data_IF_201615648263
#
_entry.id   IF_201615648263
#
_cell.length_a   1.000
_cell.length_b   1.000
_cell.length_c   1.000
_cell.angle_alpha   90.00
_cell.angle_beta   90.00
_cell.angle_gamma   90.00
#
_symmetry.space_group_name_H-M   'P 1'
#
loop_
_entity.id
_entity.type
_entity.pdbx_description
1 polymer ?
#
# COMPACT_ATOMS: atom_id res chain seq x y z
N UNK A 1 15.51 -7.55 -0.59
CA UNK A 1 15.79 -6.37 -0.72
C UNK A 1 15.13 -5.01 -0.56
N UNK A 2 14.47 -4.41 0.13
CA UNK A 2 13.93 -3.09 0.40
C UNK A 2 13.43 -2.11 -1.09
N UNK A 3 12.70 -2.34 -1.54
CA UNK A 3 12.28 -1.11 -3.11
C UNK A 3 11.91 -0.55 -1.91
N UNK A 4 13.07 0.74 -2.35
CA UNK A 4 12.33 2.15 -1.55
C UNK A 4 11.26 2.72 -2.18
N UNK A 5 9.99 2.99 -1.50
CA UNK A 5 8.85 3.45 -2.17
C UNK A 5 8.92 5.11 -2.34
N UNK A 6 8.80 5.31 -3.76
CA UNK A 6 8.96 6.66 -4.13
C UNK A 6 8.77 7.14 -3.15
N UNK A 7 9.59 8.68 -2.21
CA UNK A 7 8.75 9.58 -2.11
C UNK A 7 8.26 10.70 -2.80
N UNK A 8 6.98 10.76 -2.42
CA UNK A 8 5.95 11.62 -3.05
C UNK A 8 5.87 12.94 -2.71
N UNK A 9 6.87 13.57 -3.49
CA UNK A 9 7.09 15.20 -3.40
C UNK A 9 6.12 15.78 -4.72
N UNK A 10 4.99 15.27 -4.98
CA UNK A 10 4.40 16.32 -5.88
C UNK A 10 2.62 15.80 -5.98
N UNK A 11 2.03 16.30 -4.89
CA UNK A 11 0.53 16.06 -4.49
C UNK A 11 0.02 16.53 -5.81
N UNK A 12 0.00 17.51 -6.71
CA UNK A 12 -0.40 18.06 -7.83
C UNK A 12 -0.21 17.29 -8.71
N UNK A 13 0.57 16.38 -9.32
CA UNK A 13 0.72 14.70 -9.82
C UNK A 13 -0.78 13.86 -9.58
N UNK A 14 -0.29 13.90 -8.53
CA UNK A 14 -1.57 13.19 -7.63
C UNK A 14 -3.00 13.35 -8.18
N UNK A 15 -3.11 14.77 -6.99
CA UNK A 15 -4.39 15.16 -7.98
C UNK A 15 -5.17 15.28 -9.56
N UNK A 16 -3.81 15.38 -10.39
CA UNK A 16 -4.36 15.55 -11.89
C UNK A 16 -4.72 14.14 -12.27
N UNK A 17 -3.95 13.14 -11.99
CA UNK A 17 -4.18 11.60 -11.92
C UNK A 17 -5.85 11.07 -11.50
N UNK A 18 -5.59 11.11 -10.29
CA UNK A 18 -6.99 11.28 -9.53
C UNK A 18 -8.46 11.75 -10.62
N UNK A 19 -8.28 13.29 -10.90
CA UNK A 19 -9.61 13.91 -11.56
C UNK A 19 -9.08 12.96 -13.06
N UNK A 20 -8.27 12.80 -13.95
CA UNK A 20 -8.28 12.08 -15.20
C UNK A 20 -8.53 10.73 -15.15
N UNK A 21 -8.83 9.79 -13.70
CA UNK A 21 -9.06 8.20 -13.94
C UNK A 21 -10.72 8.52 -13.17
N UNK A 22 -11.49 9.89 -12.57
CA UNK A 22 -12.57 10.03 -12.07
C UNK A 22 -12.50 8.89 -10.48
N UNK A 23 -11.65 8.88 -9.84
CA UNK A 23 -11.45 8.61 -8.82
C UNK A 23 -11.73 9.38 -7.88
N UNK A 24 -12.32 8.87 -6.58
CA UNK A 24 -12.78 9.42 -5.22
C UNK A 24 -12.19 9.05 -3.99
N UNK A 25 -12.15 9.21 -3.26
CA UNK A 25 -11.47 9.45 -1.79
C UNK A 25 -12.55 8.45 -0.90
N UNK A 26 -11.89 7.26 -1.03
CA UNK A 26 -12.36 6.00 0.31
C UNK A 26 -12.54 6.74 1.60
N UNK A 27 -11.71 7.43 1.93
CA UNK A 27 -11.79 7.98 3.13
C UNK A 27 -10.93 9.13 3.48
N UNK A 28 -10.82 9.95 4.52
CA UNK A 28 -9.72 11.04 5.25
C UNK A 28 -9.10 10.68 5.86
N UNK A 29 -8.30 11.78 5.56
CA UNK A 29 -6.82 11.12 6.67
C UNK A 29 -7.32 10.81 8.25
N UNK A 30 -7.98 11.43 9.04
CA UNK A 30 -8.38 10.90 10.00
C UNK A 30 -9.01 9.26 9.97
N UNK A 31 -9.95 8.81 9.61
CA UNK A 31 -10.18 7.31 9.23
C UNK A 31 -8.89 6.52 9.04
N UNK A 32 -8.05 6.78 8.04
CA UNK A 32 -6.54 6.38 7.21
C UNK A 32 -6.02 6.57 8.80
N UNK A 33 -6.10 7.30 9.55
CA UNK A 33 -5.13 7.24 11.12
C UNK A 33 -5.08 6.42 12.04
N UNK A 34 -7.05 6.36 11.87
CA UNK A 34 -7.12 5.06 12.81
C UNK A 34 -7.16 4.20 12.44
N UNK A 35 -7.43 3.61 11.59
CA UNK A 35 -6.95 2.38 10.40
C UNK A 35 -5.60 2.01 11.21
N UNK A 36 -4.39 2.64 10.46
CA UNK A 36 -3.20 2.24 10.83
C UNK A 36 -2.94 2.25 12.46
N UNK A 37 -3.46 2.90 12.95
CA UNK A 37 -3.05 3.06 14.78
C UNK A 37 -4.17 2.00 15.02
N UNK A 38 -5.09 1.08 14.74
CA UNK A 38 -6.31 0.04 15.42
C UNK A 38 -5.11 -1.16 14.87
N UNK A 39 -4.79 -1.25 13.58
CA UNK A 39 -4.12 -1.88 13.18
C UNK A 39 -2.10 -2.35 13.78
N UNK A 40 -1.71 -1.07 13.97
CA UNK A 40 -0.34 -1.38 15.07
C UNK A 40 -0.81 -1.94 16.49
N UNK A 41 -1.98 -1.37 17.07
CA UNK A 41 -1.91 -2.23 18.15
C UNK A 41 -2.34 -4.35 18.16
N UNK A 42 -2.58 -4.72 16.78
CA UNK A 42 -2.80 -6.24 16.63
C UNK A 42 -1.54 -7.03 16.57
N UNK A 43 -1.82 -7.75 17.65
CA UNK A 43 -0.73 -8.91 17.80
C UNK A 43 0.08 -9.39 16.69
N UNK A 44 -0.89 -9.68 15.60
CA UNK A 44 -0.69 -9.81 14.42
C UNK A 44 -1.17 -8.93 13.62
N UNK A 45 -0.22 -8.83 12.82
CA UNK A 45 -0.23 -7.22 11.51
C UNK A 45 -0.73 -8.15 10.35
N UNK A 46 -2.11 -8.01 9.76
CA UNK A 46 -2.07 -8.17 8.12
C UNK A 46 -0.98 -7.78 7.13
N UNK A 47 -0.94 -8.32 6.27
CA UNK A 47 -0.09 -7.86 5.35
C UNK A 47 -0.87 -7.01 4.33
N UNK A 48 0.11 -6.20 3.62
CA UNK A 48 -0.99 -4.92 3.14
C UNK A 48 0.12 -5.04 1.16
N UNK A 49 -0.68 -4.56 0.53
CA UNK A 49 0.47 -4.31 -0.81
C UNK A 49 -0.47 -2.79 -1.28
N UNK A 50 -0.29 -2.00 -1.85
CA UNK A 50 -1.21 -1.01 -2.64
C UNK A 50 -0.90 -0.64 -3.91
N UNK A 51 -1.56 0.05 -4.66
CA UNK A 51 -1.51 0.35 -5.82
C UNK A 51 -1.33 1.84 -6.11
N UNK A 52 -0.16 2.86 -6.72
CA UNK A 52 0.25 4.46 -6.94
C UNK A 52 -1.02 4.52 -7.69
N UNK A 53 -1.29 6.26 -7.62
CA UNK A 53 -2.47 6.87 -8.92
C UNK A 53 -1.73 6.91 -9.89
N UNK A 54 -0.30 7.77 -10.03
CA UNK A 54 0.53 8.50 -11.07
C UNK A 54 1.22 6.98 -12.17
N UNK A 55 1.53 6.16 -11.48
CA UNK A 55 2.60 5.08 -12.22
C UNK A 55 2.00 4.15 -12.41
N UNK A 56 0.80 3.71 -12.15
CA UNK A 56 -0.19 2.42 -11.53
C UNK A 56 0.99 1.12 -11.31
N UNK A 57 2.31 1.91 -10.57
CA UNK A 57 2.65 0.58 -9.86
C UNK A 57 2.13 0.37 -8.79
N UNK A 58 2.39 -1.18 -8.40
CA UNK A 58 2.26 -2.03 -7.14
C UNK A 58 2.84 -2.75 -6.90
N UNK A 59 2.63 -2.11 -4.90
CA UNK A 59 4.08 -2.76 -3.90
C UNK A 59 3.42 -4.06 -4.14
N UNK A 60 5.04 -4.31 -3.75
CA UNK A 60 5.09 -6.23 -3.19
C UNK A 60 4.09 -6.46 -1.94
N UNK A 61 3.26 -7.23 -1.72
CA UNK A 61 3.48 -7.38 -0.20
C UNK A 61 4.07 -6.67 1.27
N UNK A 62 3.56 -6.00 2.40
CA UNK A 62 4.83 -5.84 3.45
C UNK A 62 3.38 -5.81 4.67
N UNK A 63 4.26 -6.32 5.43
CA UNK A 63 3.82 -6.43 7.25
C UNK A 63 4.47 -4.99 7.82
N UNK A 64 4.94 -4.26 7.48
CA UNK A 64 5.82 -3.32 8.53
C UNK A 64 4.59 -1.98 7.99
N UNK A 65 3.88 -2.19 9.22
CA UNK A 65 2.84 -0.57 9.32
C UNK A 65 3.86 0.47 10.15
N UNK A 66 4.85 0.00 10.68
CA UNK A 66 5.38 1.58 11.52
C UNK A 66 6.22 2.15 10.30
N UNK A 67 6.72 1.76 9.45
CA UNK A 67 7.40 2.85 8.63
C UNK A 67 7.45 2.80 6.81
N UNK A 68 6.55 1.51 6.47
CA UNK A 68 6.68 1.13 4.85
C UNK A 68 5.27 1.42 4.37
N UNK A 69 4.29 2.66 5.44
CA UNK A 69 3.05 2.82 4.78
C UNK A 69 3.36 4.12 3.52
N UNK A 70 2.72 4.04 2.77
CA UNK A 70 2.35 4.50 1.44
C UNK A 70 2.31 6.44 1.57
N UNK A 71 2.46 6.78 2.22
CA UNK A 71 2.32 8.20 2.60
C UNK A 71 2.91 9.38 1.49
N UNK A 72 2.14 10.23 1.17
CA UNK A 72 0.42 10.14 1.93
C UNK A 72 -0.39 9.14 0.91
N UNK A 73 -1.54 9.03 1.70
CA UNK A 73 -2.60 8.30 0.91
C UNK A 73 -2.86 8.35 0.13
N UNK A 74 -2.93 9.75 -0.34
CA UNK A 74 -3.62 10.41 -1.56
C UNK A 74 -3.09 9.81 -2.70
N UNK A 75 -2.25 9.44 -2.82
CA UNK A 75 -1.12 8.84 -3.86
C UNK A 75 -1.99 7.55 -4.45
N UNK A 76 -2.76 7.27 -3.02
CA UNK A 76 -2.97 5.53 -3.26
C UNK A 76 -4.54 5.25 -4.52
N UNK A 77 -4.30 4.35 -4.99
CA UNK A 77 -5.24 4.09 -5.49
C UNK A 77 -6.28 3.39 -5.60
N UNK A 78 -5.85 1.67 -5.02
CA UNK A 78 -6.29 0.98 -4.10
C UNK A 78 -5.31 0.66 -2.90
N UNK A 79 -5.74 -0.24 -1.86
CA UNK A 79 -5.14 -0.55 -0.83
C UNK A 79 -5.67 -1.72 -0.38
N UNK A 80 -4.63 -2.92 -0.34
CA UNK A 80 -5.52 -4.44 -0.46
C UNK A 80 -4.71 -5.00 1.01
N UNK A 81 -5.65 -5.88 1.63
CA UNK A 81 -5.12 -6.29 3.07
C UNK A 81 -5.46 -7.81 3.23
N UNK A 82 -4.36 -8.77 3.66
CA UNK A 82 -4.53 -10.27 3.79
C UNK A 82 -4.43 -10.70 4.85
N UNK A 83 -5.47 -11.03 5.70
CA UNK A 83 -5.09 -11.59 6.89
C UNK A 83 -5.10 -12.94 6.47
N UNK A 84 -4.18 -13.75 5.66
CA UNK A 84 -3.89 -14.48 5.80
C UNK A 84 -2.35 -14.73 6.79
N UNK A 85 -2.00 -15.57 7.25
CA UNK A 85 -1.03 -16.14 7.95
C UNK A 85 0.75 -16.27 7.31
N UNK A 86 0.32 -16.10 6.53
CA UNK A 86 1.18 -17.02 4.69
C UNK A 86 2.20 -15.78 4.26
N UNK A 87 3.21 -15.36 5.54
CA UNK A 87 4.36 -15.00 4.91
C UNK A 87 4.79 -15.92 4.48
N UNK A 88 5.43 -16.34 3.33
CA UNK A 88 6.79 -16.21 3.01
C UNK A 88 6.75 -16.43 1.24
N UNK A 89 7.54 -15.93 0.45
CA UNK A 89 7.69 -16.04 -1.03
C UNK A 89 7.31 -16.78 -1.60
N UNK A 90 5.61 -16.68 -2.48
CA UNK A 90 5.29 -17.34 -3.55
C UNK A 90 6.24 -17.63 -4.84
N UNK A 91 7.27 -17.08 -4.56
CA UNK A 91 8.52 -16.85 -6.07
C UNK A 91 9.16 -18.25 -5.59
N UNK A 92 9.62 -18.97 -4.01
CA UNK A 92 10.16 -20.01 -4.51
C UNK A 92 9.62 -21.26 -5.35
N UNK A 93 7.66 -21.10 -5.63
CA UNK A 93 7.30 -22.19 -6.52
C UNK A 93 7.39 -21.92 -7.89
N UNK A 94 8.27 -21.00 -8.57
CA UNK A 94 8.51 -20.48 -9.76
C UNK A 94 10.13 -21.28 -10.26
N UNK A 95 10.71 -21.31 -9.25
CA UNK A 95 12.55 -21.37 -9.37
C UNK A 95 11.93 -23.29 -9.19
N UNK A 96 10.93 -23.96 -9.21
CA UNK A 96 11.09 -25.38 -8.73
C UNK A 96 10.42 -25.71 -10.61
N UNK A 97 9.63 -24.90 -11.04
CA UNK A 97 9.26 -25.37 -12.45
C UNK A 97 9.91 -24.53 -13.82
N UNK A 98 11.23 -24.23 -13.33
CA UNK A 98 12.30 -23.60 -14.10
C UNK A 98 13.47 -24.84 -14.32
#
# INVERSE_FOLDING_TARGET
>A
MADAVPYHDNVDKDKKAILRKNLTGLANNTKWNELISAVRLLQKKPSYRCKYVVNDHISTWDTEWFYHLPFPFLAVEWFDLSLDSNDVDANWLLSLVS
#
